data_IF_646069702927
#
_entry.id   IF_646069702927
#
_cell.length_a   1.000
_cell.length_b   1.000
_cell.length_c   1.000
_cell.angle_alpha   90.00
_cell.angle_beta   90.00
_cell.angle_gamma   90.00
#
_symmetry.space_group_name_H-M   'P 1'
#
loop_
_entity.id
_entity.type
_entity.pdbx_description
1 polymer ?
#
# COMPACT_ATOMS: atom_id res chain seq x y z
N UNK A 1 -39.46 -8.25 7.93
CA UNK A 1 -39.04 -9.14 7.41
C UNK A 1 -37.59 -8.71 6.65
N UNK A 2 -36.14 -9.21 7.22
CA UNK A 2 -34.82 -8.60 6.61
C UNK A 2 -34.85 -8.80 4.79
N UNK A 3 -36.06 -9.50 4.51
CA UNK A 3 -35.18 -9.89 2.99
C UNK A 3 -35.95 -8.35 1.82
N UNK A 4 -36.25 -7.73 2.83
CA UNK A 4 -36.34 -6.70 1.78
C UNK A 4 -35.30 -5.96 0.63
N UNK A 5 -35.48 -5.02 -0.33
CA UNK A 5 -34.48 -4.64 -1.17
C UNK A 5 -33.13 -3.81 -0.41
N UNK A 6 -33.92 -2.90 0.86
CA UNK A 6 -32.35 -2.37 1.37
C UNK A 6 -31.63 -3.30 2.09
N UNK A 7 -31.90 -4.36 2.69
CA UNK A 7 -31.33 -5.66 3.52
C UNK A 7 -30.18 -6.14 2.26
N UNK A 8 -31.31 -6.45 0.97
CA UNK A 8 -30.15 -6.72 0.11
C UNK A 8 -28.82 -6.30 -0.55
N UNK A 9 -29.77 -4.85 -1.14
CA UNK A 9 -28.68 -3.70 -1.20
C UNK A 9 -27.17 -3.70 -0.16
N UNK A 10 -27.64 -3.73 0.97
CA UNK A 10 -26.40 -4.06 2.24
C UNK A 10 -25.45 -4.80 1.59
N UNK A 11 -26.02 -5.59 2.01
CA UNK A 11 -25.16 -7.34 1.08
C UNK A 11 -24.23 -6.90 0.48
N UNK A 12 -24.52 -6.22 -0.96
CA UNK A 12 -23.90 -6.58 -2.16
C UNK A 12 -22.68 -5.33 -1.86
N UNK A 13 -23.00 -3.97 -1.03
CA UNK A 13 -22.40 -2.82 -0.90
C UNK A 13 -21.71 -3.60 0.17
N UNK A 14 -21.89 -4.57 1.35
CA UNK A 14 -20.49 -4.86 2.01
C UNK A 14 -20.12 -5.98 1.20
N UNK A 15 -20.03 -6.99 0.41
CA UNK A 15 -19.62 -7.35 -0.50
C UNK A 15 -18.38 -6.56 -1.05
N UNK A 16 -18.63 -5.73 -1.84
CA UNK A 16 -18.14 -4.94 -2.70
C UNK A 16 -16.87 -4.28 -1.97
N UNK A 17 -17.21 -3.80 -0.77
CA UNK A 17 -16.39 -3.25 0.12
C UNK A 17 -15.33 -4.04 0.54
N UNK A 18 -15.94 -5.20 0.69
CA UNK A 18 -14.78 -6.30 1.37
C UNK A 18 -14.05 -6.55 0.35
N UNK A 19 -14.22 -6.58 -0.86
CA UNK A 19 -13.25 -6.41 -2.27
C UNK A 19 -12.86 -5.64 -2.43
N UNK A 20 -12.94 -4.74 -1.76
CA UNK A 20 -12.15 -2.89 -2.19
C UNK A 20 -10.46 -2.74 -1.13
N UNK A 21 -11.40 -3.41 0.24
CA UNK A 21 -10.45 -3.26 1.22
C UNK A 21 -9.36 -4.56 1.05
N UNK A 22 -9.76 -5.63 0.55
CA UNK A 22 -8.63 -7.16 0.21
C UNK A 22 -7.73 -6.10 -0.68
N UNK A 23 -8.05 -6.05 -2.04
CA UNK A 23 -7.55 -5.35 -2.74
C UNK A 23 -6.07 -4.39 -2.58
N UNK A 24 -6.28 -3.06 -1.78
CA UNK A 24 -5.55 -2.12 -1.33
C UNK A 24 -4.55 -2.78 -0.13
N UNK A 25 -5.16 -3.61 0.64
CA UNK A 25 -4.05 -4.28 1.26
C UNK A 25 -3.31 -5.27 0.73
N UNK A 26 -4.09 -6.22 -0.23
CA UNK A 26 -2.72 -6.88 -0.86
C UNK A 26 -1.88 -6.16 -1.60
N UNK A 27 -2.72 -5.32 -2.35
CA UNK A 27 -1.57 -4.23 -3.11
C UNK A 27 -0.40 -3.80 -2.77
N UNK A 28 -0.51 -3.20 -1.46
CA UNK A 28 0.36 -2.53 -0.52
C UNK A 28 1.70 -3.59 0.01
N UNK A 29 0.70 -4.93 0.25
CA UNK A 29 1.77 -6.12 0.85
C UNK A 29 2.39 -6.62 -0.19
N UNK A 30 2.22 -6.17 -1.42
CA UNK A 30 2.60 -6.54 -2.81
C UNK A 30 3.81 -5.49 -3.28
N UNK A 31 3.46 -4.95 -3.48
CA UNK A 31 4.66 -3.50 -3.91
C UNK A 31 5.49 -3.32 -2.64
N UNK A 32 5.25 -3.70 -1.00
CA UNK A 32 5.87 -3.86 -0.17
C UNK A 32 6.95 -4.78 0.06
N UNK A 33 6.53 -6.12 -0.61
CA UNK A 33 7.52 -7.15 -0.94
C UNK A 33 8.34 -6.32 -2.52
N UNK A 34 8.06 -5.55 -3.24
CA UNK A 34 8.91 -5.70 -4.65
C UNK A 34 9.87 -4.56 -4.13
N UNK A 35 9.60 -3.26 -2.98
CA UNK A 35 10.38 -2.59 -2.45
C UNK A 35 11.74 -3.19 -1.92
N UNK A 36 11.29 -4.03 -0.78
CA UNK A 36 12.36 -4.41 -0.39
C UNK A 36 13.42 -5.40 -1.37
N UNK A 37 12.72 -6.31 -2.51
CA UNK A 37 13.80 -7.22 -2.95
C UNK A 37 14.46 -5.86 -4.18
N UNK A 38 13.91 -4.85 -4.22
CA UNK A 38 14.55 -3.69 -5.37
C UNK A 38 15.98 -3.07 -4.89
N UNK A 39 15.62 -3.01 -3.14
CA UNK A 39 16.34 -2.61 -1.92
C UNK A 39 17.67 -3.07 -2.22
N UNK A 40 17.39 -4.93 -1.52
CA UNK A 40 18.30 -5.74 -1.68
C UNK A 40 19.14 -5.70 -2.97
N UNK A 41 18.71 -5.69 -3.98
CA UNK A 41 19.37 -5.78 -5.32
C UNK A 41 20.60 -3.79 -5.59
N UNK A 42 19.60 -2.80 -5.32
CA UNK A 42 20.82 -1.42 -5.28
C UNK A 42 21.74 -1.63 -3.87
N UNK A 43 21.32 -2.41 -3.11
CA UNK A 43 22.49 -2.37 -1.88
C UNK A 43 23.83 -3.03 -2.47
N UNK A 44 23.30 -4.12 -3.41
CA UNK A 44 24.52 -4.70 -3.72
C UNK A 44 25.16 -3.92 -5.45
N UNK A 45 24.39 -3.44 -6.15
CA UNK A 45 24.81 -3.23 -7.45
C UNK A 45 25.24 -1.48 -7.28
N UNK A 46 24.70 -0.69 -6.32
CA UNK A 46 24.39 0.93 -6.39
C UNK A 46 24.73 1.55 -7.68
N UNK A 47 23.70 1.21 -8.46
CA UNK A 47 23.59 1.73 -9.21
C UNK A 47 22.50 2.79 -10.02
N UNK A 48 22.44 3.87 -10.29
CA UNK A 48 21.60 4.51 -10.12
C UNK A 48 20.16 3.83 -10.73
N UNK A 49 20.29 3.49 -11.47
CA UNK A 49 19.09 2.54 -12.03
C UNK A 49 17.87 1.84 -11.27
N UNK A 50 18.74 1.32 -10.84
CA UNK A 50 18.11 0.42 -9.76
C UNK A 50 17.66 1.25 -7.68
N UNK A 51 18.43 2.72 -8.07
CA UNK A 51 18.31 3.20 -7.26
C UNK A 51 16.46 3.77 -7.56
N UNK A 52 16.24 3.94 -8.80
CA UNK A 52 14.95 4.55 -9.01
C UNK A 52 14.13 3.48 -9.16
N UNK A 53 14.29 2.70 -9.51
CA UNK A 53 13.26 1.75 -9.15
C UNK A 53 12.51 1.86 -8.11
N UNK A 54 13.49 1.65 -6.86
CA UNK A 54 12.76 1.77 -5.86
C UNK A 54 12.48 2.68 -4.94
N UNK A 55 12.72 4.13 -5.71
CA UNK A 55 12.09 5.11 -5.56
C UNK A 55 10.83 5.54 -5.90
N UNK A 56 10.74 4.84 -7.31
CA UNK A 56 9.69 4.85 -8.01
C UNK A 56 8.35 3.82 -7.36
N UNK A 57 8.98 2.67 -6.67
CA UNK A 57 8.36 1.31 -5.99
C UNK A 57 7.51 2.26 -4.87
N UNK A 58 8.28 2.92 -3.90
CA UNK A 58 8.27 3.82 -2.69
C UNK A 58 7.06 4.64 -3.21
N UNK A 59 6.81 5.62 -3.74
CA UNK A 59 6.27 6.61 -4.44
C UNK A 59 4.50 6.01 -5.24
N UNK A 60 4.51 4.60 -5.38
CA UNK A 60 3.56 3.74 -5.60
C UNK A 60 2.76 3.45 -4.43
N UNK A 61 3.60 2.83 -3.70
CA UNK A 61 3.16 2.15 -2.59
C UNK A 61 2.69 3.76 -1.66
N UNK A 62 3.17 5.02 -1.47
CA UNK A 62 2.25 5.83 -0.89
C UNK A 62 1.11 6.07 -1.58
N UNK A 63 0.99 6.44 -2.64
CA UNK A 63 -0.14 6.37 -3.55
C UNK A 63 -1.27 5.75 -3.13
N UNK A 64 -0.80 4.21 -3.27
CA UNK A 64 -2.01 3.22 -2.80
C UNK A 64 -2.32 3.79 -1.36
N UNK A 65 -1.64 3.92 -0.32
CA UNK A 65 -1.64 4.31 1.47
C UNK A 65 -2.62 5.34 1.28
N UNK A 66 -2.53 6.18 0.60
CA UNK A 66 -3.05 7.70 0.49
C UNK A 66 -4.70 7.58 -0.35
N UNK A 67 -4.87 6.58 -0.92
CA UNK A 67 -6.19 6.29 -1.63
C UNK A 67 -7.00 5.43 -0.93
N UNK A 68 -5.93 4.61 -0.01
CA UNK A 68 -6.89 3.40 1.04
C UNK A 68 -7.44 4.55 1.92
N UNK A 69 -6.40 5.43 2.76
CA UNK A 69 -6.61 6.18 3.48
C UNK A 69 -7.68 6.92 3.68
N UNK A 70 -8.25 7.68 2.28
CA UNK A 70 -9.13 8.71 2.03
C UNK A 70 -10.50 7.63 1.66
N UNK A 71 -10.04 6.24 1.68
CA UNK A 71 -11.52 5.36 1.33
C UNK A 71 -11.86 3.97 3.39
N UNK A 72 -10.92 5.39 4.24
CA UNK A 72 -11.41 4.22 5.50
C UNK A 72 -10.50 3.15 5.43
N UNK A 73 -9.96 2.86 4.55
CA UNK A 73 -9.31 1.07 4.61
C UNK A 73 -8.41 1.18 5.57
N UNK A 74 -7.31 2.01 5.74
CA UNK A 74 -6.00 2.43 7.07
C UNK A 74 -6.18 3.98 7.44
N UNK A 75 -6.49 3.33 8.78
CA UNK A 75 -6.44 4.47 9.41
C UNK A 75 -5.64 5.26 9.58
N UNK A 76 -5.67 6.89 9.16
CA UNK A 76 -4.39 7.84 9.18
C UNK A 76 -3.24 7.54 10.25
N UNK A 77 -3.22 6.92 10.93
CA UNK A 77 -1.94 6.70 11.98
C UNK A 77 -1.29 5.50 11.43
N UNK A 78 -1.98 4.39 11.04
CA UNK A 78 -1.61 3.43 10.61
C UNK A 78 -0.78 3.92 9.42
N UNK A 79 -1.20 4.69 8.34
CA UNK A 79 -1.15 5.11 7.24
C UNK A 79 0.66 5.39 7.06
N UNK A 80 0.92 7.35 8.56
CA UNK A 80 1.79 7.18 8.76
C UNK A 80 2.85 6.55 9.16
N UNK A 81 2.80 5.57 10.00
CA UNK A 81 3.78 4.44 10.46
C UNK A 81 3.93 3.67 9.16
N UNK A 82 3.38 3.25 8.15
CA UNK A 82 3.58 2.74 7.38
C UNK A 82 4.65 3.58 6.45
N UNK A 83 4.36 4.90 6.00
CA UNK A 83 4.99 5.79 5.39
C UNK A 83 6.43 5.96 6.42
N UNK A 84 5.90 6.30 7.28
CA UNK A 84 7.51 6.43 8.14
C UNK A 84 8.50 5.49 8.18
N UNK A 85 7.99 4.12 8.29
CA UNK A 85 8.50 3.18 8.35
C UNK A 85 9.97 2.78 6.90
N UNK A 86 8.66 3.13 5.69
CA UNK A 86 9.23 2.43 3.89
C UNK A 86 10.43 3.85 4.09
N UNK A 87 10.38 4.82 4.67
CA UNK A 87 10.85 6.11 4.01
C UNK A 87 12.12 5.97 5.05
N UNK A 88 11.88 5.74 6.15
CA UNK A 88 13.28 5.03 6.97
C UNK A 88 14.42 4.29 6.82
N UNK A 89 13.88 3.11 5.63
CA UNK A 89 14.91 2.00 4.85
C UNK A 89 15.62 3.15 3.90
N UNK A 90 14.50 4.13 2.66
CA UNK A 90 14.77 4.79 1.77
C UNK A 90 16.86 5.77 2.31
N UNK A 91 16.01 6.47 3.56
CA UNK A 91 17.14 7.20 4.15
C UNK A 91 18.61 6.42 4.28
N UNK A 92 18.81 5.20 5.03
CA UNK A 92 19.69 4.43 5.00
C UNK A 92 20.44 4.42 4.20
N UNK A 93 19.86 3.91 2.98
CA UNK A 93 20.68 3.35 1.51
C UNK A 93 21.02 4.60 1.08
N UNK A 94 20.39 6.18 1.41
CA UNK A 94 21.07 7.23 0.48
C UNK A 94 22.17 8.25 1.43
N UNK A 95 22.41 7.40 2.64
CA UNK A 95 23.65 7.89 3.54
C UNK A 95 24.49 6.90 2.84
#
# INVERSE_FOLDING_TARGET
MANNKSAKKRILTNERNRLKNRFYKSSVRTLTKNFFRYLEVYKSSKDIEDKEKVKKTLNSIYSLIDKATKRNIFHKNTAARKKSQLSSYLKIIEI
#
